data_IF_404740267670
#
_entry.id   IF_404740267670
#
_cell.length_a   1.000
_cell.length_b   1.000
_cell.length_c   1.000
_cell.angle_alpha   90.00
_cell.angle_beta   90.00
_cell.angle_gamma   90.00
#
_symmetry.space_group_name_H-M   'P 1'
#
loop_
_entity.id
_entity.type
_entity.pdbx_description
1 polymer ?
#
# COMPACT_ATOMS: atom_id res chain seq x y z
N UNK A 1 -1.19 -2.17 2.40
CA UNK A 1 -0.24 -3.49 2.40
C UNK A 1 0.66 -3.35 1.02
N UNK A 2 0.70 -3.23 0.23
CA UNK A 2 2.07 -2.50 -1.11
C UNK A 2 2.87 -1.30 -0.66
N UNK A 3 1.96 -0.48 -0.19
CA UNK A 3 2.80 0.76 0.44
C UNK A 3 3.77 0.62 1.24
N UNK A 4 3.67 -0.53 2.58
CA UNK A 4 4.49 -1.21 3.43
C UNK A 4 5.23 -1.97 3.06
N UNK A 5 4.81 -2.58 1.80
CA UNK A 5 6.25 -3.84 0.87
C UNK A 5 7.26 -3.05 0.20
N UNK A 6 6.50 -1.44 -0.80
CA UNK A 6 7.43 -0.63 -1.40
C UNK A 6 8.54 0.00 -0.19
N UNK A 7 8.27 -0.01 0.94
CA UNK A 7 8.57 1.13 1.63
C UNK A 7 9.74 0.47 2.86
N UNK A 8 9.61 -1.24 2.70
CA UNK A 8 11.04 -2.18 3.32
C UNK A 8 11.81 -2.63 2.47
N UNK A 9 11.12 -2.52 1.13
CA UNK A 9 11.90 -3.06 -0.35
C UNK A 9 11.96 -4.54 -0.01
N UNK A 10 11.95 -5.03 0.76
CA UNK A 10 11.45 -6.65 1.09
C UNK A 10 10.43 -7.75 0.10
N UNK A 11 11.14 -8.41 -0.61
CA UNK A 11 10.12 -9.66 -1.52
C UNK A 11 9.28 -10.09 -0.62
N UNK A 12 8.12 -10.21 -0.55
CA UNK A 12 6.80 -11.08 0.23
C UNK A 12 7.41 -12.67 -0.22
N UNK A 13 7.13 -13.58 0.27
CA UNK A 13 7.19 -15.12 -0.10
C UNK A 13 5.83 -15.14 -1.12
N UNK A 14 4.95 -14.52 -0.89
CA UNK A 14 3.94 -15.30 -1.71
C UNK A 14 4.12 -14.32 -3.33
N UNK A 15 5.14 -13.30 -3.54
CA UNK A 15 5.22 -12.84 -4.57
C UNK A 15 6.64 -13.87 -5.22
N UNK A 16 5.74 -14.40 -6.94
CA UNK A 16 7.28 -15.14 -7.44
C UNK A 16 8.45 -13.68 -7.75
N UNK A 17 9.65 -14.24 -7.65
CA UNK A 17 10.88 -13.46 -8.39
C UNK A 17 10.83 -12.57 -9.42
N UNK A 18 9.73 -13.48 -10.56
CA UNK A 18 9.96 -12.59 -11.90
C UNK A 18 8.63 -11.57 -11.85
N UNK A 19 7.45 -11.23 -10.51
CA UNK A 19 6.96 -10.74 -10.63
C UNK A 19 7.08 -9.58 -9.69
N UNK A 20 8.17 -9.73 -8.89
CA UNK A 20 9.04 -8.74 -8.18
C UNK A 20 9.73 -8.28 -9.05
N UNK A 21 10.72 -8.53 -9.74
CA UNK A 21 11.37 -7.87 -10.23
C UNK A 21 11.11 -7.18 -11.13
N UNK A 22 9.77 -7.43 -11.83
CA UNK A 22 8.92 -6.50 -12.79
C UNK A 22 8.38 -5.47 -11.74
N UNK A 23 7.87 -5.43 -10.61
CA UNK A 23 7.06 -4.81 -9.93
C UNK A 23 8.32 -3.77 -9.20
N UNK A 24 9.54 -4.16 -8.71
CA UNK A 24 10.54 -3.36 -8.30
C UNK A 24 11.38 -2.31 -9.26
N UNK A 25 11.59 -2.82 -10.20
CA UNK A 25 12.13 -2.00 -11.85
C UNK A 25 10.66 -0.89 -11.78
N UNK A 26 9.71 -1.24 -12.02
CA UNK A 26 8.57 -0.13 -12.06
C UNK A 26 8.23 0.88 -10.91
N UNK A 27 8.79 0.57 -9.85
CA UNK A 27 9.00 1.26 -8.94
C UNK A 27 10.36 2.21 -8.94
N UNK A 28 11.56 1.72 -9.49
CA UNK A 28 12.37 2.80 -9.97
C UNK A 28 11.86 3.89 -10.85
N UNK A 29 11.34 3.78 -11.62
CA UNK A 29 11.02 4.49 -12.61
C UNK A 29 10.36 5.90 -11.66
N UNK A 30 11.57 7.03 -12.39
CA UNK A 30 10.94 8.20 -11.58
C UNK A 30 9.63 8.89 -11.55
N UNK A 31 9.18 8.63 -12.72
CA UNK A 31 7.66 8.74 -13.39
C UNK A 31 6.55 8.13 -12.68
N UNK A 32 6.81 7.20 -11.86
CA UNK A 32 5.93 6.31 -11.24
C UNK A 32 5.82 7.04 -9.49
N UNK A 33 6.92 7.58 -9.23
CA UNK A 33 7.44 8.26 -7.56
C UNK A 33 7.06 9.39 -7.83
N UNK A 34 6.94 10.11 -8.86
CA UNK A 34 5.99 11.68 -9.07
C UNK A 34 4.20 11.53 -8.62
N UNK A 35 3.96 10.47 -9.55
CA UNK A 35 2.14 10.35 -9.71
C UNK A 35 1.87 9.48 -8.22
N UNK A 36 2.38 8.79 -8.04
CA UNK A 36 2.15 8.51 -6.29
C UNK A 36 2.55 9.21 -5.01
N UNK A 37 3.78 10.42 -5.74
CA UNK A 37 3.37 11.00 -4.13
C UNK A 37 2.35 12.08 -4.43
N UNK A 38 2.03 12.64 -5.49
CA UNK A 38 1.02 13.63 -6.18
C UNK A 38 -0.48 12.82 -5.67
N UNK A 39 -0.68 11.53 -5.69
CA UNK A 39 -1.85 10.83 -5.30
C UNK A 39 -1.76 10.78 -3.67
N UNK A 40 -0.51 10.33 -3.17
CA UNK A 40 -0.75 10.22 -1.68
C UNK A 40 -0.88 11.84 -1.01
N UNK A 41 -0.46 12.83 -1.15
CA UNK A 41 -1.13 14.44 -1.23
C UNK A 41 -1.73 14.73 -1.13
N UNK A 42 -2.46 14.23 -2.22
CA UNK A 42 -4.17 14.94 -2.67
C UNK A 42 -5.06 13.98 -1.49
N UNK A 43 -4.62 12.87 -1.56
CA UNK A 43 -5.04 12.10 -0.34
C UNK A 43 -5.32 12.29 1.17
N UNK A 44 -4.12 12.43 1.59
CA UNK A 44 -3.44 13.08 2.60
C UNK A 44 -4.31 14.52 2.65
N UNK A 45 -4.38 15.52 1.46
CA UNK A 45 -5.46 17.07 2.33
C UNK A 45 -6.62 16.10 1.76
N UNK A 46 -7.60 15.58 1.31
CA UNK A 46 -8.61 15.09 1.46
C UNK A 46 -9.01 14.19 3.08
N UNK A 47 -8.19 14.11 3.50
CA UNK A 47 -8.65 13.28 4.78
C UNK A 47 -8.81 14.01 6.05
N UNK A 48 -8.47 15.20 6.04
CA UNK A 48 -9.26 16.16 7.38
C UNK A 48 -10.56 16.34 7.13
N UNK A 49 -11.34 15.47 6.52
CA UNK A 49 -12.78 15.65 7.26
C UNK A 49 -13.16 14.12 7.12
N UNK A 50 -13.08 12.86 8.04
CA UNK A 50 -14.06 12.10 8.79
C UNK A 50 -14.09 11.83 9.72
N UNK A 51 -14.76 12.40 10.84
CA UNK A 51 -15.19 12.26 11.96
C UNK A 51 -15.81 12.09 12.49
N UNK A 52 -15.77 10.18 12.63
CA UNK A 52 -16.94 8.87 12.34
C UNK A 52 -16.31 8.42 13.25
N UNK A 53 -17.34 8.36 14.30
CA UNK A 53 -17.43 7.69 15.68
C UNK A 53 -17.65 6.14 15.48
N UNK A 54 -17.21 5.14 15.84
CA UNK A 54 -18.21 3.90 16.70
C UNK A 54 -18.10 2.85 15.51
N UNK A 55 -17.12 2.10 15.72
CA UNK A 55 -17.68 0.36 16.00
C UNK A 55 -16.64 -0.55 16.13
N UNK A 56 -16.51 -1.21 17.25
CA UNK A 56 -15.99 -2.97 17.44
C UNK A 56 -15.42 -3.38 16.33
N UNK A 57 -14.00 -3.82 15.90
CA UNK A 57 -13.79 -4.99 15.09
C UNK A 57 -13.48 -6.09 16.17
N UNK A 58 -14.52 -6.54 16.29
CA UNK A 58 -14.72 -8.04 16.67
C UNK A 58 -14.95 -8.96 15.44
N UNK A 59 -14.66 -10.02 15.35
CA UNK A 59 -14.83 -11.27 14.39
C UNK A 59 -13.80 -11.36 13.41
N UNK A 60 -12.73 -11.71 13.69
CA UNK A 60 -12.10 -12.72 12.42
C UNK A 60 -13.11 -13.94 12.87
N UNK A 61 -13.64 -14.69 12.35
CA UNK A 61 -14.61 -15.97 12.06
C UNK A 61 -13.44 -16.99 11.89
N UNK A 62 -13.49 -18.25 12.89
CA UNK A 62 -12.64 -19.59 12.74
C UNK A 62 -13.23 -20.21 11.53
N UNK A 63 -12.22 -20.49 10.63
CA UNK A 63 -12.52 -21.59 9.64
C UNK A 63 -11.25 -22.55 10.14
N UNK A 64 -12.26 -23.87 10.93
CA UNK A 64 -11.47 -24.78 11.29
C UNK A 64 -12.14 -26.12 10.25
#
# INVERSE_FOLDING_TARGET
>A
MFTRIRRTGEQPLWIGEGVWAKLSSAWDSPDYTDEYTRLRESQAAAGEGFSGDSADISDYHTWS
#
